data_IF_215664567020
#
_entry.id   IF_215664567020
#
_cell.length_a   1.000
_cell.length_b   1.000
_cell.length_c   1.000
_cell.angle_alpha   90.00
_cell.angle_beta   90.00
_cell.angle_gamma   90.00
#
_symmetry.space_group_name_H-M   'P 1'
#
loop_
_entity.id
_entity.type
_entity.pdbx_description
1 polymer ?
#
# COMPACT_ATOMS: atom_id res chain seq x y z
N UNK A 1 -2.00 -1.61 20.10
CA UNK A 1 -2.80 -1.61 18.90
C UNK A 1 -1.10 -1.29 17.79
N UNK A 2 -1.20 -2.04 16.59
CA UNK A 2 -0.46 -2.00 15.70
C UNK A 2 -0.91 -0.57 15.01
N UNK A 3 0.61 0.22 14.94
CA UNK A 3 0.40 1.27 14.35
C UNK A 3 0.27 1.19 12.91
N UNK A 4 -0.49 2.67 12.91
CA UNK A 4 -1.57 3.15 11.21
C UNK A 4 -0.64 2.21 10.18
N UNK A 5 -1.16 1.10 9.32
CA UNK A 5 -0.57 0.92 8.08
C UNK A 5 -0.59 1.49 6.62
N UNK A 6 -1.73 2.90 7.00
CA UNK A 6 -2.24 3.67 6.27
C UNK A 6 -2.01 4.86 5.97
N UNK A 7 -1.45 5.84 5.37
CA UNK A 7 -1.26 7.15 5.33
C UNK A 7 -2.27 7.98 4.22
N UNK A 8 -2.68 8.83 4.88
CA UNK A 8 -4.21 9.49 3.98
C UNK A 8 -3.28 9.68 2.52
N UNK A 9 -4.11 10.42 1.65
CA UNK A 9 -3.42 10.80 0.19
C UNK A 9 -4.80 11.82 -0.17
N UNK A 10 -4.63 12.91 -0.44
CA UNK A 10 -5.44 13.93 -1.32
C UNK A 10 -5.27 14.25 -2.19
N UNK A 11 -6.40 13.67 -3.53
CA UNK A 11 -6.34 14.14 -4.65
C UNK A 11 -7.23 15.53 -4.73
N UNK A 12 -7.25 16.32 -5.98
CA UNK A 12 -7.62 17.51 -6.49
C UNK A 12 -7.72 16.83 -8.13
N UNK A 13 -9.18 16.30 -8.59
CA UNK A 13 -9.44 15.88 -9.63
C UNK A 13 -10.90 16.71 -10.23
N UNK A 14 -11.29 16.41 -11.50
CA UNK A 14 -12.12 17.33 -11.92
C UNK A 14 -13.81 16.22 -11.61
N UNK A 15 -15.13 17.06 -11.48
CA UNK A 15 -16.07 15.70 -11.14
C UNK A 15 -16.26 14.48 -11.76
N UNK A 16 -16.25 14.72 -13.00
CA UNK A 16 -16.06 13.53 -14.32
C UNK A 16 -15.63 12.82 -13.89
N UNK A 17 -14.14 12.56 -13.86
CA UNK A 17 -13.33 11.24 -13.48
C UNK A 17 -13.93 10.75 -11.92
N UNK A 18 -14.31 11.82 -10.82
CA UNK A 18 -14.75 11.09 -9.39
C UNK A 18 -16.05 10.41 -10.09
N UNK A 19 -16.64 10.43 -10.59
CA UNK A 19 -18.05 10.31 -10.77
C UNK A 19 -17.55 8.97 -11.75
N UNK A 20 -16.99 8.67 -12.61
CA UNK A 20 -16.51 7.87 -13.34
C UNK A 20 -15.39 6.61 -12.79
N UNK A 21 -14.85 7.07 -11.45
CA UNK A 21 -14.01 6.35 -10.78
C UNK A 21 -15.03 5.71 -9.41
N UNK A 22 -15.75 6.25 -9.28
CA UNK A 22 -16.82 5.75 -8.36
C UNK A 22 -17.78 4.50 -9.01
N UNK A 23 -18.23 4.43 -10.21
CA UNK A 23 -19.04 3.68 -10.87
C UNK A 23 -17.66 2.65 -11.12
N UNK A 24 -16.45 2.76 -11.67
CA UNK A 24 -15.90 1.73 -11.81
C UNK A 24 -15.65 0.98 -10.34
N UNK A 25 -15.68 1.52 -9.63
CA UNK A 25 -15.19 0.63 -8.10
C UNK A 25 -16.23 0.17 -7.69
N UNK A 26 -17.61 0.52 -7.78
CA UNK A 26 -18.50 0.11 -8.18
C UNK A 26 -19.23 -1.43 -8.57
N UNK A 27 -18.45 -1.81 -9.55
CA UNK A 27 -18.71 -2.25 -10.67
C UNK A 27 -17.48 -3.68 -10.22
N UNK A 28 -16.61 -3.39 -9.53
CA UNK A 28 -15.45 -4.28 -8.96
C UNK A 28 -15.54 -5.09 -7.79
N UNK A 29 -17.25 -3.76 -7.43
CA UNK A 29 -17.18 -4.36 -5.62
C UNK A 29 -16.05 -4.30 -4.66
N UNK A 30 -15.79 -2.35 -4.85
CA UNK A 30 -14.41 -2.45 -4.23
C UNK A 30 -14.65 -1.01 -3.53
N UNK A 31 -14.16 -1.09 -2.29
CA UNK A 31 -13.76 0.77 -2.49
C UNK A 31 -12.97 1.64 -3.57
N UNK A 32 -13.51 3.31 -3.42
CA UNK A 32 -12.72 3.96 -4.81
C UNK A 32 -11.23 3.75 -3.90
N UNK A 33 -10.97 3.65 -2.69
CA UNK A 33 -9.59 4.21 -2.12
C UNK A 33 -8.73 2.70 -2.25
N UNK A 34 -9.63 1.65 -2.55
CA UNK A 34 -8.95 0.33 -3.19
C UNK A 34 -8.90 0.23 -4.06
N UNK A 35 -9.56 0.80 -5.16
CA UNK A 35 -9.73 0.85 -6.66
C UNK A 35 -8.47 1.87 -6.83
N UNK A 36 -7.96 2.54 -6.54
CA UNK A 36 -6.68 3.91 -6.72
C UNK A 36 -5.27 3.28 -6.08
N UNK A 37 -5.67 2.36 -5.12
CA UNK A 37 -4.22 1.62 -4.62
C UNK A 37 -4.09 0.74 -5.82
N UNK A 38 -4.67 -0.79 -6.71
CA UNK A 38 -4.88 -1.39 -7.21
C UNK A 38 -4.09 -0.53 -8.84
N UNK A 39 -4.52 0.79 -9.50
CA UNK A 39 -4.48 1.61 -10.60
C UNK A 39 -3.45 1.90 -10.11
N UNK A 40 -2.28 2.47 -8.93
CA UNK A 40 -0.90 3.22 -8.96
C UNK A 40 -0.12 1.78 -8.33
N UNK A 41 -0.47 0.53 -7.68
CA UNK A 41 0.14 -0.44 -8.19
C UNK A 41 0.27 -1.18 -9.80
N UNK A 42 -0.31 -1.12 -10.72
CA UNK A 42 -0.48 -1.43 -11.87
C UNK A 42 0.39 -0.65 -12.55
N UNK A 43 0.44 0.76 -12.39
CA UNK A 43 0.98 1.71 -12.97
C UNK A 43 2.26 1.50 -12.76
N UNK A 44 2.68 1.75 -11.47
CA UNK A 44 4.01 1.41 -11.12
C UNK A 44 4.42 0.46 -11.78
N UNK A 45 3.80 -0.64 -11.49
CA UNK A 45 4.23 -2.31 -12.37
C UNK A 45 4.62 -1.75 -13.79
N UNK A 46 3.73 -1.23 -14.50
CA UNK A 46 4.52 -0.92 -15.93
C UNK A 46 5.31 -0.26 -15.73
N UNK A 47 5.54 1.03 -14.79
CA UNK A 47 6.61 1.98 -15.03
C UNK A 47 7.96 1.33 -14.46
N UNK A 48 7.66 -0.37 -14.04
CA UNK A 48 9.26 -0.34 -13.15
C UNK A 48 9.51 0.49 -11.94
N UNK A 49 8.62 1.21 -11.49
CA UNK A 49 8.44 1.36 -10.28
C UNK A 49 8.11 0.45 -8.63
N UNK A 50 9.29 0.19 -8.16
CA UNK A 50 9.67 -0.74 -7.04
C UNK A 50 8.28 -0.48 -5.94
N UNK A 51 7.02 -0.52 -5.74
CA UNK A 51 6.31 0.07 -4.27
C UNK A 51 7.38 -1.23 -3.08
N UNK A 52 7.68 -0.89 -2.59
CA UNK A 52 8.13 -1.74 -1.05
C UNK A 52 7.14 -1.78 -0.52
N UNK A 53 6.39 -3.04 0.17
CA UNK A 53 5.48 -3.67 0.62
C UNK A 53 5.97 -3.37 1.94
N UNK A 54 6.42 -2.88 3.06
CA UNK A 54 7.07 -2.68 4.07
C UNK A 54 6.35 -3.96 4.92
N UNK A 55 5.45 -4.57 4.66
CA UNK A 55 5.18 -5.71 5.65
C UNK A 55 5.86 -7.24 5.48
N UNK A 56 7.16 -6.68 5.00
CA UNK A 56 8.23 -8.37 4.61
C UNK A 56 8.90 -8.07 5.36
N UNK A 57 9.00 -7.02 5.93
CA UNK A 57 10.37 -7.27 7.25
C UNK A 57 9.44 -8.26 8.60
N UNK A 58 9.54 -9.66 8.14
CA UNK A 58 9.97 -10.53 8.78
C UNK A 58 11.14 -10.59 9.46
N UNK A 59 11.45 -10.48 11.02
CA UNK A 59 12.39 -10.44 11.41
C UNK A 59 13.83 -10.52 11.23
N UNK A 60 15.09 -10.29 10.91
CA UNK A 60 16.08 -10.69 10.85
C UNK A 60 16.47 -11.11 12.39
N UNK A 61 16.28 -12.65 12.54
CA UNK A 61 17.05 -13.62 13.42
C UNK A 61 17.85 -13.44 14.51
N UNK A 62 17.54 -13.62 15.61
CA UNK A 62 17.76 -13.15 16.92
C UNK A 62 19.19 -13.63 17.18
N UNK A 63 20.38 -12.60 16.80
CA UNK A 63 21.64 -12.54 17.54
C UNK A 63 21.76 -12.92 19.18
N UNK A 64 21.38 -13.38 19.68
CA UNK A 64 21.46 -12.99 21.27
C UNK A 64 23.06 -13.29 21.11
N UNK A 65 24.30 -12.15 21.84
CA UNK A 65 24.83 -12.65 22.39
C UNK A 65 25.21 -13.72 23.25
N UNK A 66 25.35 -14.35 23.83
CA UNK A 66 26.03 -15.52 24.52
C UNK A 66 27.21 -15.10 25.63
N UNK A 67 26.87 -15.12 26.70
CA UNK A 67 27.54 -14.15 27.90
C UNK A 67 29.00 -15.22 27.56
N UNK A 68 30.20 -14.12 27.49
CA UNK A 68 31.59 -15.08 27.57
C UNK A 68 31.92 -14.89 29.05
N UNK A 69 31.94 -15.75 29.97
CA UNK A 69 32.51 -16.04 31.05
C UNK A 69 34.03 -16.43 30.70
N UNK A 70 34.64 -15.71 31.30
CA UNK A 70 36.11 -15.80 31.31
C UNK A 70 36.92 -14.61 32.20
#
# INVERSE_FOLDING_TARGET
>A
MAAAKTTTLTFRIEPNIKEALCTAADRDHRSIANMVAVMIREHCARGGIPIQDKQAAKEPEAVKPKPRKR
#
